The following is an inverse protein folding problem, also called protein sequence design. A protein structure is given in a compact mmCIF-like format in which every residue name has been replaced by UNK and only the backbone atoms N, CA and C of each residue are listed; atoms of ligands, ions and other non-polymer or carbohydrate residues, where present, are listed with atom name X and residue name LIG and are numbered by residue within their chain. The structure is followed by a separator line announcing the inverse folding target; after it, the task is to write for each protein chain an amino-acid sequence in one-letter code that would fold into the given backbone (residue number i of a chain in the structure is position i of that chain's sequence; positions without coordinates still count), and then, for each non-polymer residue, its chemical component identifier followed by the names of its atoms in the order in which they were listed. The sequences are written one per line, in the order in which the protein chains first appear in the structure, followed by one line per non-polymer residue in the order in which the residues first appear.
data_IF_252807694136
#
_entry.id   IF_252807694136
#
_cell.length_a   1.000
_cell.length_b   1.000
_cell.length_c   1.000
_cell.angle_alpha   90.00
_cell.angle_beta   90.00
_cell.angle_gamma   90.00
#
_symmetry.space_group_name_H-M   'P 1'
#
loop_
_entity.id
_entity.type
_entity.pdbx_description
1 polymer ?
#
# COMPACT_ATOMS: atom_id res chain seq x y z
N UNK A 1 -6.91 -1.88 37.02
CA UNK A 1 -6.72 -1.24 36.14
C UNK A 1 -7.83 -1.74 35.21
N UNK A 2 -9.04 -0.53 34.83
CA UNK A 2 -10.05 -0.96 34.32
C UNK A 2 -9.56 0.10 33.11
N UNK A 3 -9.39 -0.76 31.83
CA UNK A 3 -9.30 -0.34 30.39
C UNK A 3 -10.31 0.23 30.00
N UNK A 4 -10.38 1.45 29.46
CA UNK A 4 -10.84 2.21 28.75
C UNK A 4 -11.42 1.82 27.42
N UNK A 5 -13.22 1.78 27.83
CA UNK A 5 -13.59 0.99 26.72
C UNK A 5 -13.28 2.47 25.27
N UNK A 6 -12.63 2.40 24.36
CA UNK A 6 -12.75 3.26 23.04
C UNK A 6 -13.69 2.83 22.50
N UNK A 7 -14.64 3.90 23.01
CA UNK A 7 -16.20 4.27 22.32
C UNK A 7 -15.56 4.81 20.83
N UNK A 8 -15.76 4.07 19.09
CA UNK A 8 -15.96 4.74 18.12
C UNK A 8 -17.07 5.22 17.69
N UNK A 9 -17.27 6.16 17.65
CA UNK A 9 -18.37 6.83 16.99
C UNK A 9 -18.81 5.95 15.52
N UNK A 10 -19.50 5.03 15.56
CA UNK A 10 -20.10 4.28 14.11
C UNK A 10 -20.24 5.10 13.13
N UNK A 11 -20.92 6.24 12.72
CA UNK A 11 -21.33 7.43 11.71
C UNK A 11 -19.79 7.74 11.26
N UNK A 12 -18.83 7.75 12.18
CA UNK A 12 -17.39 7.93 11.42
C UNK A 12 -16.86 6.76 11.05
N UNK A 13 -16.89 5.94 11.64
CA UNK A 13 -16.65 4.54 10.70
C UNK A 13 -16.65 4.37 9.35
N UNK A 14 -18.19 4.38 9.42
CA UNK A 14 -18.76 4.37 8.49
C UNK A 14 -18.44 5.41 6.86
N UNK A 15 -18.06 6.70 7.51
CA UNK A 15 -17.63 7.49 6.38
C UNK A 15 -16.09 7.41 5.99
N UNK A 16 -15.28 6.84 7.10
CA UNK A 16 -14.30 6.13 6.54
C UNK A 16 -14.49 5.34 5.37
N UNK A 17 -15.07 3.94 5.72
CA UNK A 17 -15.26 3.08 5.36
C UNK A 17 -15.79 3.47 3.51
N UNK A 18 -16.47 4.15 3.53
CA UNK A 18 -17.57 4.69 2.52
C UNK A 18 -16.43 5.50 1.34
N UNK A 19 -15.03 6.35 1.90
CA UNK A 19 -13.97 6.78 1.36
C UNK A 19 -12.92 5.73 0.82
N UNK A 20 -12.85 4.63 1.00
CA UNK A 20 -12.18 3.20 0.30
C UNK A 20 -12.25 2.75 -0.31
N UNK A 21 -11.50 2.56 -1.16
CA UNK A 21 -11.26 1.99 -2.43
C UNK A 21 -10.35 0.60 -2.30
N UNK A 22 -10.54 -0.52 -3.19
CA UNK A 22 -9.86 -1.89 -3.05
C UNK A 22 -8.16 -1.61 -3.17
N UNK A 23 -7.66 -0.44 -3.64
CA UNK A 23 -6.87 -0.25 -3.59
C UNK A 23 -6.43 1.22 -3.12
N UNK A 24 -7.03 1.80 -2.04
CA UNK A 24 -6.68 2.53 -1.09
C UNK A 24 -5.70 2.38 -0.41
N UNK A 25 -4.81 3.37 -0.12
CA UNK A 25 -3.10 3.47 1.02
C UNK A 25 -3.64 2.88 1.82
N UNK A 26 -4.72 2.99 2.57
CA UNK A 26 -5.44 2.88 4.25
C UNK A 26 -5.69 1.15 4.33
N UNK A 27 -6.51 0.67 3.53
CA UNK A 27 -7.27 -0.54 3.17
C UNK A 27 -5.64 -1.63 2.89
N UNK A 28 -4.83 -1.28 1.74
CA UNK A 28 -3.45 -1.83 1.19
C UNK A 28 -2.76 -2.35 2.72
N UNK A 29 -2.37 -1.33 3.14
CA UNK A 29 -1.44 -1.04 4.24
C UNK A 29 -2.42 -1.95 5.35
N UNK A 30 -3.60 -1.56 6.12
CA UNK A 30 -3.48 -2.65 6.73
C UNK A 30 -3.65 -4.13 6.73
N UNK A 31 -4.32 -4.24 5.80
CA UNK A 31 -4.70 -5.98 4.90
C UNK A 31 -3.00 -6.97 4.49
N UNK A 32 -2.34 -6.21 4.28
CA UNK A 32 -1.23 -6.37 3.03
C UNK A 32 -0.13 -6.22 4.26
N UNK A 33 0.00 -5.45 5.33
CA UNK A 33 1.41 -5.32 5.74
C UNK A 33 1.92 -6.49 6.34
N UNK A 34 3.27 -7.02 5.99
CA UNK A 34 3.69 -8.11 6.18
C UNK A 34 3.49 -9.40 5.79
N UNK A 35 2.19 -9.29 4.82
CA UNK A 35 1.34 -10.42 4.00
C UNK A 35 2.31 -10.72 2.85
N UNK A 36 3.05 -10.85 2.99
CA UNK A 36 3.92 -11.59 1.46
C UNK A 36 2.92 -12.19 0.67
N UNK A 37 2.37 -13.47 1.33
CA UNK A 37 1.38 -14.27 0.44
C UNK A 37 0.38 -13.82 -0.45
N UNK A 38 -0.57 -12.96 0.37
CA UNK A 38 -1.74 -12.29 -0.18
C UNK A 38 -0.94 -11.34 -1.21
N UNK A 39 -0.10 -10.70 -0.52
CA UNK A 39 0.58 -9.74 -1.77
C UNK A 39 1.19 -9.76 -2.94
N UNK A 40 1.64 -11.09 -3.13
CA UNK A 40 2.23 -11.95 -4.45
C UNK A 40 1.20 -12.19 -5.62
N UNK A 41 0.22 -12.71 -4.54
CA UNK A 41 -1.28 -13.44 -5.49
C UNK A 41 -2.06 -12.31 -6.07
N UNK A 42 -2.36 -10.74 -5.70
CA UNK A 42 -2.66 -9.68 -5.78
C UNK A 42 -1.87 -9.02 -6.82
N UNK A 43 -0.41 -9.16 -6.86
CA UNK A 43 0.37 -8.28 -8.08
C UNK A 43 0.79 -9.75 -9.00
N UNK A 44 0.58 -11.19 -9.36
CA UNK A 44 0.11 -11.62 -9.84
C UNK A 44 -0.83 -11.32 -10.92
N UNK A 45 -1.92 -11.11 -10.41
CA UNK A 45 -3.54 -11.31 -10.83
C UNK A 45 -3.32 -9.50 -11.61
N UNK A 46 -2.55 -8.60 -10.99
CA UNK A 46 -3.22 -7.16 -11.82
C UNK A 46 -1.69 -6.89 -12.65
N UNK A 47 -0.75 -7.57 -12.60
CA UNK A 47 0.62 -7.45 -13.50
C UNK A 47 0.28 -8.25 -14.60
N UNK A 48 -0.75 -9.69 -14.94
CA UNK A 48 -0.58 -10.64 -15.71
C UNK A 48 0.56 -11.26 -15.89
N UNK A 49 1.23 -11.83 -14.40
CA UNK A 49 2.51 -12.30 -14.68
C UNK A 49 2.92 -13.06 -13.28
N UNK A 50 2.78 -14.42 -13.62
CA UNK A 50 2.85 -15.39 -12.85
C UNK A 50 4.32 -15.94 -11.71
N UNK A 51 4.93 -15.69 -12.24
CA UNK A 51 6.66 -15.38 -12.19
C UNK A 51 6.88 -13.98 -11.17
N UNK A 52 6.19 -13.53 -10.76
CA UNK A 52 6.44 -12.68 -9.67
C UNK A 52 6.31 -12.81 -8.30
N UNK A 53 7.86 -13.03 -7.75
CA UNK A 53 8.25 -12.75 -6.27
C UNK A 53 8.16 -11.39 -5.39
N UNK A 54 7.30 -11.69 -4.45
CA UNK A 54 7.26 -10.56 -3.41
C UNK A 54 8.67 -10.47 -2.38
N UNK A 55 9.00 -9.69 -1.75
CA UNK A 55 10.78 -9.99 -1.61
C UNK A 55 9.93 -9.33 -0.09
N UNK A 56 9.38 -8.17 0.71
CA UNK A 56 8.97 -8.11 1.78
C UNK A 56 7.54 -6.71 0.94
N UNK A 57 6.68 -6.94 2.20
CA UNK A 57 5.51 -5.69 1.83
C UNK A 57 5.95 -5.07 3.45
N UNK A 58 6.28 -3.93 3.12
CA UNK A 58 6.27 -2.92 4.30
C UNK A 58 5.16 -1.43 4.36
N UNK A 59 4.27 -1.16 5.22
CA UNK A 59 3.20 -0.50 5.64
C UNK A 59 4.06 0.60 6.25
N UNK A 60 4.03 1.54 5.56
CA UNK A 60 4.72 2.89 6.36
C UNK A 60 3.47 3.58 7.14
N UNK A 61 3.49 3.24 8.36
CA UNK A 61 2.47 4.19 9.24
C UNK A 61 2.85 5.57 9.20
N UNK A 62 4.03 6.33 9.68
CA UNK A 62 3.89 7.36 9.96
C UNK A 62 5.33 8.06 9.01
N UNK A 63 5.60 8.85 8.43
CA UNK A 63 6.61 9.97 8.09
C UNK A 63 6.40 11.02 6.81
N UNK A 64 5.75 11.90 7.47
CA UNK A 64 5.23 12.95 7.33
C UNK A 64 6.42 13.79 6.19
N UNK A 65 5.81 13.54 5.02
CA UNK A 65 6.63 14.11 4.10
C UNK A 65 6.78 15.96 4.16
N UNK A 66 8.45 16.24 4.55
CA UNK A 66 8.34 17.69 5.08
C UNK A 66 7.83 18.54 3.86
N UNK A 67 7.28 18.37 2.31
CA UNK A 67 6.53 18.99 1.69
C UNK A 67 5.35 19.23 2.45
N UNK A 68 4.45 20.50 2.42
CA UNK A 68 3.58 20.75 2.85
C UNK A 68 2.57 20.25 1.34
N UNK A 69 1.72 19.04 1.96
CA UNK A 69 0.53 18.43 0.71
C UNK A 69 1.59 17.23 -0.26
N UNK A 70 2.76 16.89 0.01
CA UNK A 70 3.34 15.68 -0.17
C UNK A 70 2.71 14.28 0.03
N UNK A 71 2.24 13.24 -0.37
CA UNK A 71 1.58 11.92 0.21
C UNK A 71 3.01 11.23 0.58
N UNK A 72 3.08 10.56 1.57
CA UNK A 72 3.85 9.55 1.94
C UNK A 72 3.48 8.14 1.01
N UNK A 73 4.72 7.54 0.61
CA UNK A 73 4.46 6.42 0.23
C UNK A 73 4.13 5.36 1.17
N UNK A 74 2.72 5.07 1.29
CA UNK A 74 2.95 4.21 2.14
C UNK A 74 2.81 2.57 1.94
N UNK A 75 2.70 1.88 1.12
CA UNK A 75 2.87 0.76 0.86
C UNK A 75 4.47 0.56 -0.11
N UNK A 76 5.64 -0.06 0.56
CA UNK A 76 6.64 -0.14 -1.15
C UNK A 76 6.61 -1.91 -0.14
N UNK A 77 6.02 -2.34 -1.81
CA UNK A 77 6.61 -3.77 -2.12
C UNK A 77 7.60 -3.80 -3.36
N UNK A 78 9.03 -4.62 -2.86
CA UNK A 78 9.85 -4.90 -3.31
C UNK A 78 9.77 -6.20 -4.07
N UNK A 79 9.60 -6.35 -5.76
CA UNK A 79 9.19 -7.36 -5.82
C UNK A 79 10.00 -7.90 -7.03
N UNK A 80 10.60 -9.63 -7.53
CA UNK A 80 11.44 -9.66 -8.75
C UNK A 80 10.95 -10.74 -9.71
N UNK A 81 11.45 -10.69 -10.68
CA UNK A 81 10.21 -12.11 -11.76
C UNK A 81 11.81 -12.70 -11.91
N UNK A 82 11.54 -14.11 -12.87
CA UNK A 82 11.78 -15.28 -13.11
C UNK A 82 13.27 -14.61 -13.64
N UNK A 83 13.25 -13.92 -14.50
CA UNK A 83 14.66 -13.36 -14.83
C UNK A 83 15.49 -12.23 -14.17
N UNK A 84 14.49 -11.95 -12.58
CA UNK A 84 15.78 -10.96 -12.19
C UNK A 84 15.47 -9.83 -12.12
N UNK A 85 14.76 -9.48 -12.75
CA UNK A 85 14.36 -7.75 -13.01
C UNK A 85 13.71 -7.63 -11.91
N UNK A 86 14.00 -6.14 -11.42
CA UNK A 86 13.61 -5.99 -10.00
C UNK A 86 12.51 -5.08 -10.21
N UNK A 87 11.12 -5.13 -9.26
CA UNK A 87 9.98 -4.15 -9.27
C UNK A 87 10.13 -2.94 -7.76
N UNK A 88 9.64 -1.99 -8.07
CA UNK A 88 9.30 -1.60 -6.86
C UNK A 88 7.74 -1.08 -6.91
N UNK A 89 6.77 -1.79 -6.32
CA UNK A 89 5.47 -1.36 -6.66
C UNK A 89 4.94 -0.65 -5.26
N UNK A 90 4.47 0.27 -5.68
CA UNK A 90 3.43 1.32 -4.58
C UNK A 90 2.25 1.57 -5.01
N UNK A 91 1.70 1.45 -3.55
CA UNK A 91 0.23 2.01 -3.91
C UNK A 91 -0.07 3.62 -3.63
N UNK A 92 -1.05 4.03 -4.73
CA UNK A 92 -1.22 5.52 -4.41
C UNK A 92 -2.61 6.16 -4.65
N UNK A 93 -3.35 6.50 -4.05
CA UNK A 93 -4.88 6.96 -3.95
C UNK A 93 -5.30 8.52 -5.33
N UNK A 94 -3.83 9.18 -5.45
CA UNK A 94 -3.85 10.35 -6.05
C UNK A 94 -2.59 10.32 -6.94
N UNK A 95 -2.34 10.68 -7.70
CA UNK A 95 -1.37 10.68 -8.77
C UNK A 95 -0.51 12.33 -8.50
N UNK A 96 -1.15 13.29 -7.99
CA UNK A 96 -0.29 14.65 -7.71
C UNK A 96 0.20 14.75 -6.29
N UNK A 97 0.71 13.42 -6.03
CA UNK A 97 2.34 13.59 -5.06
C UNK A 97 3.43 12.38 -5.83
N UNK A 98 3.69 12.20 -7.43
CA UNK A 98 4.35 11.60 -8.00
C UNK A 98 5.78 12.61 -8.13
N UNK A 99 6.64 12.49 -7.21
CA UNK A 99 8.01 13.29 -7.23
C UNK A 99 9.14 12.26 -8.03
N UNK A 100 8.86 11.23 -8.35
CA UNK A 100 9.52 9.90 -9.07
C UNK A 100 9.10 8.98 -9.97
N UNK A 101 9.41 9.03 -11.10
CA UNK A 101 9.38 8.16 -12.68
C UNK A 101 10.54 7.31 -12.27
N UNK A 102 10.65 6.67 -11.64
CA UNK A 102 11.58 5.55 -11.95
C UNK A 102 11.18 4.43 -13.04
N UNK A 103 12.12 4.03 -13.73
CA UNK A 103 11.81 3.18 -15.00
C UNK A 103 11.04 1.92 -14.45
N UNK A 104 11.40 1.06 -13.06
CA UNK A 104 10.98 0.23 -12.46
C UNK A 104 9.96 0.06 -11.20
N UNK A 105 9.06 1.54 -11.61
CA UNK A 105 7.95 1.88 -10.49
C UNK A 105 6.40 1.73 -11.05
N UNK A 106 6.18 0.48 -10.13
CA UNK A 106 4.63 -0.06 -10.75
C UNK A 106 3.97 1.44 -9.78
N UNK A 107 2.57 2.28 -10.10
CA UNK A 107 1.96 2.65 -9.54
C UNK A 107 0.63 2.01 -9.62
N UNK A 108 -0.15 1.26 -8.31
CA UNK A 108 -1.17 0.61 -8.88
C UNK A 108 -2.28 1.65 -7.90
#
# INVERSE_FOLDING_TARGET
MAGEEIWQDNRTVEQIVDGMSLFDDDLMSMVFDGNIEATELLLKIILKKDDIQVISVVGQRELQSPVVGGRDIRLDIPAKDSTGKHYNVEVQQKPEGRTYAAPDLIAV
#
